data_IF_743376211250
#
_entry.id   IF_743376211250
#
_cell.length_a   1.000
_cell.length_b   1.000
_cell.length_c   1.000
_cell.angle_alpha   90.00
_cell.angle_beta   90.00
_cell.angle_gamma   90.00
#
_symmetry.space_group_name_H-M   'P 1'
#
loop_
_entity.id
_entity.type
_entity.pdbx_description
1 polymer ?
#
# COMPACT_ATOMS: atom_id res chain seq x y z
N UNK A 1 -6.27 -9.81 9.25
CA UNK A 1 -5.48 -9.11 8.31
C UNK A 1 -6.06 -9.73 7.13
N UNK A 2 -5.88 -9.60 5.70
CA UNK A 2 -6.34 -9.57 4.04
C UNK A 2 -5.63 -9.51 3.39
N UNK A 3 -5.22 -10.66 2.66
CA UNK A 3 -4.35 -10.85 1.69
C UNK A 3 -4.32 -9.92 0.35
N UNK A 4 -3.83 -9.98 -0.51
CA UNK A 4 -4.04 -8.89 -1.62
C UNK A 4 -3.73 -9.63 -2.08
N UNK A 5 -4.76 -10.50 -2.96
CA UNK A 5 -5.10 -11.45 -4.48
C UNK A 5 -4.23 -11.10 -5.79
N UNK A 6 -4.31 -9.14 -5.66
CA UNK A 6 -3.07 -8.73 -7.01
C UNK A 6 -1.96 -8.81 -6.63
N UNK A 7 -1.05 -9.20 -5.51
CA UNK A 7 0.25 -9.49 -6.16
C UNK A 7 0.87 -10.99 -5.93
N UNK A 8 1.08 -11.27 -6.70
CA UNK A 8 2.06 -12.24 -7.04
C UNK A 8 2.81 -13.16 -5.39
N UNK A 9 3.57 -12.49 -5.05
CA UNK A 9 3.71 -12.42 -3.87
C UNK A 9 2.89 -12.57 -2.70
N UNK A 10 2.44 -13.23 -1.49
CA UNK A 10 1.57 -13.34 -0.77
C UNK A 10 1.81 -12.52 0.77
N UNK A 11 1.22 -11.18 0.11
CA UNK A 11 1.47 -9.76 0.58
C UNK A 11 0.19 -9.59 2.16
N UNK A 12 -0.06 -9.45 3.00
CA UNK A 12 -1.34 -9.49 4.67
C UNK A 12 -1.10 -8.13 4.78
N UNK A 13 -2.18 -7.10 4.29
CA UNK A 13 -2.16 -5.93 5.09
C UNK A 13 -3.55 -6.26 5.93
N UNK A 14 -3.59 -5.17 6.99
CA UNK A 14 -4.96 -4.36 7.90
C UNK A 14 -4.93 -3.25 7.96
N UNK A 15 -5.65 -2.28 8.52
CA UNK A 15 -5.83 -1.35 8.33
C UNK A 15 -6.77 -0.59 9.67
N UNK A 16 -6.74 0.31 10.28
CA UNK A 16 -7.49 0.51 11.36
C UNK A 16 -7.70 2.02 11.19
N UNK A 17 -9.05 2.50 11.91
CA UNK A 17 -9.25 4.36 11.76
C UNK A 17 -9.08 4.36 13.53
N UNK A 18 -7.85 5.35 13.57
CA UNK A 18 -7.81 5.73 14.62
C UNK A 18 -7.43 7.06 15.33
N UNK A 19 -8.24 8.22 15.75
CA UNK A 19 -8.01 9.51 16.10
C UNK A 19 -8.55 10.21 14.81
N UNK A 20 -8.92 9.71 13.48
CA UNK A 20 -9.24 10.35 11.98
C UNK A 20 -8.17 10.12 11.23
N UNK A 21 -7.05 9.17 11.50
CA UNK A 21 -6.04 8.69 11.11
C UNK A 21 -5.80 6.80 11.15
N UNK A 22 -5.52 6.40 9.95
CA UNK A 22 -5.55 5.17 9.66
C UNK A 22 -3.82 4.67 9.65
N UNK A 23 -3.54 3.33 10.46
CA UNK A 23 -2.91 2.33 10.64
C UNK A 23 -2.70 1.47 10.24
N UNK A 24 -1.51 1.07 9.05
CA UNK A 24 -2.02 -0.01 8.70
C UNK A 24 -0.79 -1.23 9.36
N UNK A 25 -0.66 -2.09 9.20
CA UNK A 25 0.34 -3.68 9.27
C UNK A 25 0.30 -4.36 8.09
N UNK A 26 1.57 -4.35 7.49
CA UNK A 26 1.93 -4.97 6.41
C UNK A 26 2.64 -6.48 6.50
N UNK A 27 2.33 -7.13 6.41
CA UNK A 27 3.11 -8.50 6.27
C UNK A 27 3.58 -8.88 4.56
N UNK A 28 4.71 -9.26 4.85
CA UNK A 28 5.39 -9.31 3.72
C UNK A 28 6.27 -10.56 3.51
N UNK A 29 6.95 -11.48 2.74
CA UNK A 29 7.53 -12.72 3.06
C UNK A 29 8.91 -12.28 3.12
N UNK A 30 10.04 -12.63 3.50
CA UNK A 30 11.62 -12.23 3.78
C UNK A 30 12.00 -12.49 2.78
N UNK A 31 11.81 -13.37 1.55
CA UNK A 31 12.49 -13.83 0.39
C UNK A 31 11.70 -13.09 -1.05
N UNK A 32 10.88 -12.51 -1.06
CA UNK A 32 10.08 -10.92 -1.39
C UNK A 32 11.02 -10.10 -1.50
N UNK A 33 12.48 -9.62 -1.00
CA UNK A 33 12.79 -7.92 -1.06
C UNK A 33 12.59 -7.16 -1.52
N UNK A 34 12.10 -6.83 -3.27
CA UNK A 34 11.35 -5.76 -4.12
C UNK A 34 10.12 -5.47 -3.27
N UNK A 35 9.34 -6.39 -2.58
CA UNK A 35 8.19 -6.59 -1.98
C UNK A 35 8.10 -5.85 -0.98
N UNK A 36 8.81 -6.29 -0.04
CA UNK A 36 9.61 -5.07 1.13
C UNK A 36 9.62 -3.92 1.15
N UNK A 37 10.72 -3.73 -0.58
CA UNK A 37 10.53 -2.12 -0.29
C UNK A 37 9.60 -1.41 -0.63
N UNK A 38 8.75 -1.78 -1.46
CA UNK A 38 7.58 -1.43 -1.71
C UNK A 38 6.39 -1.09 -0.88
N UNK A 39 6.42 -2.07 0.25
CA UNK A 39 5.36 -2.02 1.22
C UNK A 39 6.19 -0.64 2.13
N UNK A 40 7.47 -0.96 2.56
CA UNK A 40 8.08 -0.05 3.10
C UNK A 40 7.68 1.84 2.72
N UNK A 41 7.92 1.46 1.36
CA UNK A 41 7.87 2.87 0.76
C UNK A 41 6.46 3.30 1.03
N UNK A 42 5.44 2.70 0.94
CA UNK A 42 4.16 2.81 0.88
C UNK A 42 3.55 3.36 2.77
N UNK A 43 4.49 2.33 3.40
CA UNK A 43 3.82 2.28 4.92
C UNK A 43 4.67 3.88 5.32
N UNK A 44 5.66 3.99 5.32
CA UNK A 44 6.18 5.42 5.76
C UNK A 44 5.64 6.37 4.97
N UNK A 45 4.84 6.38 4.15
CA UNK A 45 4.34 7.59 3.31
C UNK A 45 2.78 7.81 3.80
N UNK A 46 2.36 6.76 4.10
CA UNK A 46 0.93 6.43 4.23
C UNK A 46 0.39 6.36 5.98
N UNK A 47 0.93 5.99 6.35
CA UNK A 47 0.93 5.26 7.51
C UNK A 47 0.54 6.31 8.67
N UNK A 48 -1.14 6.53 9.47
CA UNK A 48 -0.95 7.63 10.41
C UNK A 48 -1.39 8.99 9.13
N UNK A 49 -1.89 8.49 8.29
CA UNK A 49 -2.21 9.71 7.15
C UNK A 49 -3.89 9.76 7.85
N UNK A 50 -4.48 10.52 7.07
CA UNK A 50 -5.82 10.75 7.03
C UNK A 50 -6.89 10.35 5.82
N UNK A 51 -7.57 9.34 5.91
CA UNK A 51 -7.94 8.41 4.98
C UNK A 51 -8.79 9.36 3.58
N UNK A 52 -8.71 10.59 3.88
CA UNK A 52 -8.66 11.01 2.42
C UNK A 52 -7.20 11.61 2.18
N UNK A 53 -6.24 12.06 3.09
CA UNK A 53 -4.84 11.67 1.90
C UNK A 53 -4.27 10.43 1.43
N UNK A 54 -4.99 9.50 1.78
CA UNK A 54 -4.51 8.21 1.47
C UNK A 54 -5.19 7.95 0.08
N UNK A 55 -6.16 8.19 -0.06
CA UNK A 55 -7.32 8.26 -0.93
C UNK A 55 -6.86 9.39 -2.33
N UNK A 56 -6.24 10.27 -1.54
CA UNK A 56 -6.00 11.44 -2.98
C UNK A 56 -4.49 11.03 -3.26
N UNK A 57 -3.95 10.07 -2.99
CA UNK A 57 -2.70 9.44 -3.01
C UNK A 57 -2.47 9.10 -4.48
N UNK A 58 -1.33 9.33 -5.74
CA UNK A 58 -1.37 9.36 -6.98
C UNK A 58 -1.28 7.86 -7.25
N UNK A 59 -2.20 7.32 -8.17
CA UNK A 59 -1.94 5.63 -8.77
C UNK A 59 -0.52 5.56 -9.39
N UNK A 60 -0.09 7.10 -10.11
CA UNK A 60 1.41 6.89 -10.63
C UNK A 60 2.26 6.80 -10.06
N UNK A 61 2.41 6.69 -8.54
CA UNK A 61 3.16 7.01 -7.68
C UNK A 61 4.35 6.34 -7.75
N UNK A 62 4.45 5.31 -8.21
CA UNK A 62 5.43 4.32 -8.60
C UNK A 62 6.19 5.04 -9.89
N UNK A 63 5.93 5.71 -10.75
CA UNK A 63 6.35 6.61 -11.51
C UNK A 63 7.01 8.10 -11.08
N UNK A 64 6.46 8.49 -10.51
CA UNK A 64 6.66 9.78 -10.00
C UNK A 64 7.77 9.22 -9.15
N UNK A 65 7.90 7.79 -8.25
CA UNK A 65 9.45 7.76 -7.58
C UNK A 65 10.25 7.36 -8.32
N UNK A 66 10.32 7.27 -9.76
CA UNK A 66 11.19 6.81 -10.32
C UNK A 66 11.48 5.30 -10.29
N UNK A 67 10.85 4.51 -9.47
CA UNK A 67 11.18 3.30 -9.38
C UNK A 67 10.69 2.17 -10.46
N UNK A 68 9.89 2.67 -11.67
CA UNK A 68 9.74 1.82 -12.86
C UNK A 68 11.21 1.43 -13.42
N UNK A 69 11.74 2.76 -13.50
CA UNK A 69 13.11 2.40 -14.08
C UNK A 69 14.08 1.80 -14.07
N UNK A 70 13.91 1.63 -12.13
CA UNK A 70 15.19 0.51 -11.60
C UNK A 70 14.60 -0.85 -11.46
N UNK A 71 12.86 -1.18 -11.46
CA UNK A 71 12.43 -2.53 -11.22
C UNK A 71 11.69 -3.22 -12.40
N UNK A 72 11.15 -2.75 -13.58
CA UNK A 72 10.90 -3.05 -14.54
C UNK A 72 9.35 -3.10 -14.08
N UNK A 73 8.37 -2.98 -15.49
CA UNK A 73 7.15 -2.91 -15.79
C UNK A 73 6.02 -4.32 -14.20
N UNK A 74 6.52 -5.45 -14.42
CA UNK A 74 5.90 -6.40 -13.78
C UNK A 74 6.48 -6.49 -12.46
N UNK A 75 7.70 -5.63 -11.75
CA UNK A 75 7.63 -5.46 -10.48
C UNK A 75 6.61 -4.66 -10.28
N UNK A 76 6.82 -3.77 -10.99
CA UNK A 76 5.67 -1.93 -10.19
C UNK A 76 4.19 -2.56 -10.13
N UNK A 77 3.91 -3.65 -11.02
CA UNK A 77 2.27 -4.14 -10.42
C UNK A 77 2.30 -4.62 -9.10
N UNK A 78 3.09 -4.74 -8.25
CA UNK A 78 3.05 -5.16 -6.91
C UNK A 78 2.61 -3.96 -6.27
N UNK A 79 3.22 -3.04 -6.54
CA UNK A 79 3.29 -1.34 -5.50
C UNK A 79 2.14 -0.68 -6.21
N UNK A 80 1.57 -0.86 -7.37
CA UNK A 80 0.44 -0.43 -7.68
C UNK A 80 -0.90 -1.08 -7.17
N UNK A 81 -0.66 -2.80 -7.10
CA UNK A 81 -2.13 -3.21 -6.03
C UNK A 81 -2.12 -2.96 -4.55
N UNK A 82 -0.92 -2.71 -4.27
CA UNK A 82 -0.60 -2.65 -2.64
C UNK A 82 -1.21 -1.20 -2.11
N UNK A 83 -1.00 -0.64 -2.58
CA UNK A 83 -1.57 1.09 -2.99
C UNK A 83 -3.00 1.31 -3.21
N UNK A 84 -3.42 0.71 -4.34
CA UNK A 84 -4.72 0.35 -4.38
C UNK A 84 -5.88 -0.48 -3.36
N UNK A 85 -4.94 -1.10 -2.65
CA UNK A 85 -6.08 -1.50 -1.98
C UNK A 85 -5.97 -0.69 -0.22
N UNK A 86 -5.00 -0.32 -0.14
CA UNK A 86 -4.14 0.82 1.02
C UNK A 86 -5.69 1.53 0.89
N UNK A 87 -5.68 2.40 -0.34
CA UNK A 87 -6.71 3.53 -0.59
C UNK A 87 -8.22 2.84 -0.50
N UNK A 88 -8.58 1.32 -0.90
CA UNK A 88 -10.17 1.15 -0.77
C UNK A 88 -10.36 0.68 1.11
N UNK A 89 -9.02 0.34 1.81
CA UNK A 89 -9.27 0.32 3.17
C UNK A 89 -9.55 1.38 3.69
N UNK A 90 -8.86 2.72 3.05
CA UNK A 90 -9.02 3.85 3.66
C UNK A 90 -10.25 4.43 3.93
N UNK A 91 -11.04 4.08 2.61
CA UNK A 91 -12.57 4.87 2.02
C UNK A 91 -13.17 4.00 3.06
N UNK A 92 -13.30 2.30 2.95
CA UNK A 92 -14.32 1.41 3.93
C UNK A 92 -14.12 1.65 5.49
N UNK A 93 -12.64 2.57 5.76
CA UNK A 93 -12.98 2.27 7.07
C UNK A 93 -13.66 4.14 7.42
N UNK A 94 -13.75 4.65 6.65
CA UNK A 94 -14.90 6.17 6.76
C UNK A 94 -15.95 5.67 6.67
N UNK A 95 -16.58 4.74 6.01
CA UNK A 95 -17.88 4.34 5.80
C UNK A 95 -18.26 3.65 7.19
N UNK A 96 -17.51 2.59 7.91
CA UNK A 96 -17.89 1.93 8.51
C UNK A 96 -17.54 2.59 9.98
N UNK A 97 -16.84 4.06 10.46
CA UNK A 97 -16.74 4.63 11.32
C UNK A 97 -18.27 5.63 11.79
#
# INVERSE_FOLDING_TARGET
MEQVDECMTPVFLSAQLHDGKVYYHIDVPSDAPTMRGFAGILYVGLNGATPAAIAATPGDLCQQLGLQKALGALRTRGFTALLRRMQRNAVDLTETA
#
